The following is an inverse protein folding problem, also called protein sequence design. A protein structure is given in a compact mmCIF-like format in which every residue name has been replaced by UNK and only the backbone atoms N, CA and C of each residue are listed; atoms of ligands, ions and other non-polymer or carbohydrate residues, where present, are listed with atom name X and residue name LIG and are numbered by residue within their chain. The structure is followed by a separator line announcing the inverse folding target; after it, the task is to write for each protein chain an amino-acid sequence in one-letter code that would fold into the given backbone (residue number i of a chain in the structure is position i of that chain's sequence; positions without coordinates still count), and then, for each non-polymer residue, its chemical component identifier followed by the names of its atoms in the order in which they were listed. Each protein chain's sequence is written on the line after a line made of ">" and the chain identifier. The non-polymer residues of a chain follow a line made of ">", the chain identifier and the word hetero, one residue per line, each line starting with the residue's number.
data_IF_885537394928
#
_entry.id   IF_885537394928
#
_cell.length_a   1.000
_cell.length_b   1.000
_cell.length_c   1.000
_cell.angle_alpha   90.00
_cell.angle_beta   90.00
_cell.angle_gamma   90.00
#
_symmetry.space_group_name_H-M   'P 1'
#
loop_
_entity.id
_entity.type
_entity.pdbx_description
1 polymer ?
#
# COMPACT_ATOMS: atom_id res chain seq x y z
N UNK A 1 -18.44 -19.07 2.32
CA UNK A 1 -17.09 -19.84 2.65
C UNK A 1 -16.54 -19.33 4.02
N UNK A 2 -15.67 -19.42 5.14
CA UNK A 2 -14.75 -19.18 5.57
C UNK A 2 -13.64 -18.81 5.84
N UNK A 3 -13.59 -17.62 5.89
CA UNK A 3 -11.96 -16.91 5.59
C UNK A 3 -11.31 -17.85 6.39
N UNK A 4 -10.60 -18.54 5.62
CA UNK A 4 -9.53 -19.80 6.23
C UNK A 4 -7.98 -19.48 6.40
N UNK A 5 -7.58 -18.50 5.69
CA UNK A 5 -6.10 -17.55 5.39
C UNK A 5 -5.82 -16.53 6.93
N UNK A 6 -4.68 -16.51 7.28
CA UNK A 6 -4.32 -15.70 8.59
C UNK A 6 -3.34 -14.91 7.96
N UNK A 7 -3.09 -13.93 7.99
CA UNK A 7 -2.13 -12.73 7.95
C UNK A 7 -1.21 -12.32 9.42
N UNK A 8 -0.21 -12.77 10.16
CA UNK A 8 0.58 -12.05 10.72
C UNK A 8 2.16 -11.35 10.37
N UNK A 9 1.40 -10.10 11.11
CA UNK A 9 2.26 -8.74 10.70
C UNK A 9 3.11 -8.20 11.80
N UNK A 10 4.41 -7.97 11.81
CA UNK A 10 5.12 -7.27 12.91
C UNK A 10 4.87 -5.61 12.36
N UNK A 11 4.73 -4.49 13.33
CA UNK A 11 4.54 -3.12 13.17
C UNK A 11 5.19 -2.97 14.30
N UNK A 12 5.55 -1.68 14.49
CA UNK A 12 5.87 -0.59 15.47
C UNK A 12 4.33 -0.03 16.40
N UNK A 13 4.49 -0.57 17.82
CA UNK A 13 3.14 -0.43 18.76
C UNK A 13 2.80 1.17 18.06
N UNK A 14 3.25 2.13 17.89
CA UNK A 14 2.79 3.49 17.71
C UNK A 14 2.27 3.49 16.40
N UNK A 15 2.67 2.82 15.64
CA UNK A 15 2.22 2.66 14.02
C UNK A 15 0.67 1.90 13.98
N UNK A 16 0.61 0.92 15.16
CA UNK A 16 -0.45 0.36 15.18
C UNK A 16 -1.52 0.85 15.61
N UNK A 17 -0.86 1.87 16.63
CA UNK A 17 -2.31 2.49 17.58
C UNK A 17 -2.94 3.56 16.85
N UNK A 18 -1.71 4.63 15.53
CA UNK A 18 -2.24 5.50 14.87
C UNK A 18 -3.38 4.54 13.57
N UNK A 19 -2.61 3.78 13.13
CA UNK A 19 -3.84 3.36 12.15
C UNK A 19 -5.18 3.40 12.42
N UNK A 20 -4.85 2.40 13.86
CA UNK A 20 -6.63 1.58 14.43
C UNK A 20 -7.31 3.26 14.53
N UNK A 21 -6.81 4.06 15.71
CA UNK A 21 -7.53 5.07 15.36
C UNK A 21 -8.23 5.91 14.26
N UNK A 22 -7.21 5.96 13.22
CA UNK A 22 -7.81 5.99 11.70
C UNK A 22 -9.00 5.55 11.59
N UNK A 23 -9.07 4.18 11.20
CA UNK A 23 -10.30 3.28 10.66
C UNK A 23 -10.90 3.80 11.76
N UNK A 24 -10.94 3.46 12.99
CA UNK A 24 -12.23 3.81 13.83
C UNK A 24 -12.89 4.93 13.71
N UNK A 25 -12.48 6.03 12.62
CA UNK A 25 -13.44 7.07 12.55
C UNK A 25 -14.25 6.22 10.85
N UNK A 26 -14.27 5.29 10.58
CA UNK A 26 -15.23 4.74 9.88
C UNK A 26 -15.83 3.14 9.80
N UNK A 27 -15.80 3.36 11.40
CA UNK A 27 -16.59 2.00 11.83
C UNK A 27 -15.11 0.72 11.83
N UNK A 28 -14.81 0.87 11.14
CA UNK A 28 -13.04 -0.08 10.89
C UNK A 28 -12.66 -0.96 11.72
N UNK A 29 -11.88 -1.98 11.79
CA UNK A 29 -10.79 -2.89 12.63
C UNK A 29 -9.60 -2.58 11.38
N UNK A 30 -8.62 -3.46 12.25
CA UNK A 30 -7.37 -3.11 11.34
C UNK A 30 -7.54 -4.28 10.24
N UNK A 31 -7.91 -5.27 10.73
CA UNK A 31 -8.20 -6.87 9.97
C UNK A 31 -9.46 -5.97 8.86
N UNK A 32 -10.62 -5.29 9.00
CA UNK A 32 -10.91 -5.06 7.95
C UNK A 32 -10.51 -4.21 7.11
N UNK A 33 -9.52 -3.12 6.91
CA UNK A 33 -8.64 -2.10 6.40
C UNK A 33 -7.89 -3.00 5.44
N UNK A 34 -7.26 -4.02 6.25
CA UNK A 34 -6.13 -5.10 5.52
C UNK A 34 -6.99 -5.73 4.43
N UNK A 35 -8.12 -6.13 5.01
CA UNK A 35 -8.94 -6.92 3.55
C UNK A 35 -9.51 -5.96 2.53
N UNK A 36 -9.98 -4.80 2.80
CA UNK A 36 -9.86 -3.29 2.23
C UNK A 36 -8.54 -3.14 0.94
N UNK A 37 -7.33 -3.34 1.42
CA UNK A 37 -6.62 -2.90 1.12
C UNK A 37 -6.45 -4.21 0.07
N UNK A 38 -6.04 -5.02 0.54
CA UNK A 38 -5.73 -6.75 -0.72
C UNK A 38 -6.89 -6.77 -1.96
N UNK A 39 -8.11 -6.17 -1.30
CA UNK A 39 -9.07 -6.54 -2.54
C UNK A 39 -8.98 -4.97 -3.31
N UNK A 40 -8.91 -4.26 -2.81
CA UNK A 40 -8.28 -2.86 -3.93
C UNK A 40 -6.98 -2.95 -4.60
N UNK A 41 -6.07 -3.89 -4.01
CA UNK A 41 -5.04 -4.12 -5.01
C UNK A 41 -5.21 -5.23 -6.14
N UNK A 42 -6.01 -6.36 -5.47
CA UNK A 42 -6.13 -7.30 -6.73
C UNK A 42 -7.52 -6.91 -8.21
N UNK A 43 -8.53 -5.61 -7.80
CA UNK A 43 -8.98 -4.85 -8.64
C UNK A 43 -8.38 -4.19 -9.58
N UNK A 44 -7.27 -3.27 -8.79
CA UNK A 44 -6.41 -2.48 -9.78
C UNK A 44 -5.28 -3.34 -10.08
N UNK A 45 -4.86 -4.73 -10.00
CA UNK A 45 -3.94 -5.25 -10.35
C UNK A 45 -2.60 -4.82 -10.16
N UNK A 46 -1.96 -3.73 -8.86
CA UNK A 46 -1.38 -3.20 -8.42
C UNK A 46 -1.35 -2.79 -6.93
N UNK A 47 -0.72 -1.61 -6.61
CA UNK A 47 -0.44 -0.96 -5.44
C UNK A 47 -2.41 -0.64 -5.44
N UNK A 48 -2.95 -0.37 -4.04
CA UNK A 48 -3.74 0.31 -3.90
C UNK A 48 -4.08 1.48 -3.63
N UNK A 49 -3.18 2.32 -4.00
CA UNK A 49 -2.81 3.91 -4.08
C UNK A 49 -2.27 4.43 -4.87
N UNK A 50 -2.25 5.56 -5.29
CA UNK A 50 -1.36 6.05 -5.97
C UNK A 50 -0.08 6.64 -5.82
N UNK A 51 1.08 5.82 -5.87
CA UNK A 51 2.03 6.65 -5.96
C UNK A 51 2.53 7.87 -6.76
N UNK A 52 2.93 8.53 -5.69
CA UNK A 52 2.99 10.22 -5.98
C UNK A 52 4.46 10.25 -6.86
N UNK A 53 5.33 9.00 -6.97
CA UNK A 53 6.63 8.88 -7.89
C UNK A 53 6.63 8.12 -9.15
N UNK A 54 5.41 7.26 -9.50
CA UNK A 54 5.62 6.22 -10.09
C UNK A 54 5.90 6.82 -11.80
N UNK A 55 4.96 8.36 -11.65
CA UNK A 55 5.47 8.83 -13.21
C UNK A 55 6.73 9.16 -13.27
N UNK A 56 7.52 9.33 -12.21
CA UNK A 56 9.19 10.02 -12.51
C UNK A 56 9.78 8.80 -12.50
N UNK A 57 10.48 8.90 -13.96
CA UNK A 57 11.58 7.63 -13.57
C UNK A 57 12.71 7.58 -12.41
N UNK A 58 12.78 6.65 -11.95
CA UNK A 58 14.09 6.38 -11.25
C UNK A 58 15.09 7.25 -11.33
N UNK A 59 16.23 7.64 -10.82
CA UNK A 59 17.33 8.40 -10.98
C UNK A 59 18.27 7.74 -12.04
N UNK A 60 17.87 6.33 -11.95
CA UNK A 60 18.90 5.38 -13.07
C UNK A 60 18.28 5.50 -14.61
N UNK A 61 16.53 5.64 -14.58
CA UNK A 61 16.17 5.44 -15.76
C UNK A 61 16.86 6.95 -16.24
N UNK A 62 16.43 8.26 -15.84
CA UNK A 62 16.53 9.76 -16.06
C UNK A 62 18.15 10.02 -16.34
N UNK A 63 19.07 9.24 -15.63
CA UNK A 63 20.28 9.39 -16.57
C UNK A 63 20.35 7.86 -18.04
N UNK A 64 19.72 7.48 -18.00
CA UNK A 64 19.58 6.89 -18.81
C UNK A 64 19.10 7.07 -20.24
N UNK A 65 17.54 8.16 -19.63
CA UNK A 65 17.59 8.84 -21.10
C UNK A 65 18.45 10.18 -21.47
N UNK A 66 18.80 10.93 -20.45
CA UNK A 66 19.93 11.71 -20.83
C UNK A 66 21.32 11.56 -21.55
N UNK A 67 21.39 10.46 -21.79
CA UNK A 67 22.75 10.14 -22.73
C UNK A 67 22.77 9.50 -23.64
N UNK A 68 21.04 9.39 -23.55
CA UNK A 68 20.68 8.97 -25.24
C UNK A 68 20.54 10.87 -26.38
N UNK A 69 20.62 11.47 -25.04
CA UNK A 69 20.23 12.69 -26.12
C UNK A 69 21.29 13.70 -26.03
N UNK A 70 22.19 12.95 -25.54
CA UNK A 70 23.72 13.59 -26.04
C UNK A 70 24.22 12.87 -27.26
#
# INVERSE_FOLDING_TARGET
>A
MAKTAELKIRLEPQLKRKAAAVYKNWGLNLSDAVTVFLSQSVIEGGLPFRMENAERPNAETLRAMEDVRL
#
